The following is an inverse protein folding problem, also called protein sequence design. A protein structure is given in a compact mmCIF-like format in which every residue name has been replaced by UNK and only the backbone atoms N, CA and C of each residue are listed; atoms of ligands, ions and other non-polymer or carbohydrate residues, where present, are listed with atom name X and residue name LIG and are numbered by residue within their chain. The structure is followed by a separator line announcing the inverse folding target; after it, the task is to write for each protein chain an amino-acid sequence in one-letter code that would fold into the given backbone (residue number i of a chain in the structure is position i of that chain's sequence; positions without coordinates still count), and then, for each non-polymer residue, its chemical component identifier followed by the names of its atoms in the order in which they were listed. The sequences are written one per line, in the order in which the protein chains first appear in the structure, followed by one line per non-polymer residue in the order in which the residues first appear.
data_IF_166424683807
#
_entry.id   IF_166424683807
#
_cell.length_a   1.000
_cell.length_b   1.000
_cell.length_c   1.000
_cell.angle_alpha   90.00
_cell.angle_beta   90.00
_cell.angle_gamma   90.00
#
_symmetry.space_group_name_H-M   'P 1'
#
loop_
_entity.id
_entity.type
_entity.pdbx_description
1 polymer ?
#
# COMPACT_ATOMS: atom_id res chain seq x y z
N UNK A 1 3.42 8.71 -11.96
CA UNK A 1 3.90 7.41 -11.39
C UNK A 1 2.65 6.22 -11.84
N UNK A 2 2.82 5.72 -12.36
CA UNK A 2 2.26 4.23 -12.32
C UNK A 2 1.01 3.78 -11.68
N UNK A 3 -0.29 4.15 -11.47
CA UNK A 3 -0.88 2.98 -10.14
C UNK A 3 -0.78 1.73 -9.96
N UNK A 4 -0.94 1.57 -8.35
CA UNK A 4 -0.75 -0.17 -8.40
C UNK A 4 -1.66 -0.63 -8.78
N UNK A 5 -3.16 0.25 -9.21
CA UNK A 5 -3.40 -0.65 -9.70
C UNK A 5 -3.37 -1.11 -11.59
N UNK A 6 -2.88 -0.13 -12.00
CA UNK A 6 -2.27 -0.52 -13.40
C UNK A 6 -1.10 -1.49 -13.28
N UNK A 7 -0.01 -1.24 -12.32
CA UNK A 7 0.87 -2.58 -12.16
C UNK A 7 0.45 -3.68 -11.93
N UNK A 8 -0.66 -4.13 -11.10
CA UNK A 8 -0.98 -5.28 -11.60
C UNK A 8 -2.27 -5.52 -12.69
N UNK A 9 -3.11 -4.65 -13.34
CA UNK A 9 -3.43 -5.05 -14.34
C UNK A 9 -2.56 -5.33 -15.70
N UNK A 10 -1.28 -5.02 -15.40
CA UNK A 10 -0.15 -5.05 -16.46
C UNK A 10 0.60 -6.54 -15.99
N UNK A 11 0.41 -6.90 -14.81
CA UNK A 11 0.94 -7.89 -14.35
C UNK A 11 0.26 -9.19 -15.13
N UNK A 12 -1.20 -9.19 -14.71
CA UNK A 12 -2.21 -9.96 -14.61
C UNK A 12 -2.36 -10.43 -16.24
N UNK A 13 -2.29 -9.11 -17.37
CA UNK A 13 -2.23 -9.35 -18.80
C UNK A 13 -1.08 -10.33 -18.92
N UNK A 14 0.07 -10.04 -18.23
CA UNK A 14 1.51 -10.38 -19.13
C UNK A 14 1.42 -11.92 -18.83
N UNK A 15 0.44 -12.50 -17.62
CA UNK A 15 0.16 -13.81 -16.95
C UNK A 15 -0.68 -14.43 -18.11
N UNK A 16 -1.31 -13.97 -18.79
CA UNK A 16 -2.19 -14.34 -19.02
C UNK A 16 -2.58 -14.48 -20.65
N UNK A 17 -2.04 -15.23 -20.88
CA UNK A 17 -1.78 -15.80 -22.81
C UNK A 17 -2.88 -16.66 -23.27
N UNK A 18 -3.98 -16.25 -22.96
CA UNK A 18 -5.02 -17.13 -23.30
C UNK A 18 -6.25 -16.12 -23.94
N UNK A 19 -6.15 -14.73 -23.82
CA UNK A 19 -7.67 -14.08 -23.72
C UNK A 19 -7.25 -12.80 -24.56
N UNK A 20 -7.93 -12.58 -25.31
CA UNK A 20 -8.24 -11.51 -26.31
C UNK A 20 -9.53 -10.52 -25.70
N UNK A 21 -9.48 -9.63 -24.53
CA UNK A 21 -10.50 -9.09 -24.50
C UNK A 21 -11.10 -8.61 -23.02
N UNK A 22 -10.10 -9.04 -22.21
CA UNK A 22 -10.30 -9.40 -20.70
C UNK A 22 -9.83 -8.14 -20.16
N UNK A 23 -10.98 -7.34 -18.65
CA UNK A 23 -10.99 -5.81 -18.09
C UNK A 23 -10.20 -6.24 -17.37
N UNK A 24 -8.77 -6.03 -17.21
CA UNK A 24 -7.54 -6.07 -16.23
C UNK A 24 -7.48 -4.98 -15.11
N UNK A 25 -8.34 -3.99 -15.44
CA UNK A 25 -8.15 -3.11 -14.55
C UNK A 25 -9.22 -3.42 -13.16
N UNK A 26 -10.32 -4.17 -14.06
CA UNK A 26 -11.14 -4.65 -12.86
C UNK A 26 -10.45 -6.04 -12.09
N UNK A 27 -10.03 -6.61 -12.62
CA UNK A 27 -9.26 -7.48 -11.73
C UNK A 27 -8.34 -6.95 -10.56
N UNK A 28 -7.38 -6.03 -11.11
CA UNK A 28 -6.62 -5.87 -10.41
C UNK A 28 -7.26 -4.86 -9.30
N UNK A 29 -8.16 -4.62 -9.19
CA UNK A 29 -8.90 -3.56 -8.46
C UNK A 29 -9.52 -4.60 -7.17
N UNK A 30 -9.90 -5.63 -7.98
CA UNK A 30 -10.18 -7.16 -7.03
C UNK A 30 -8.93 -7.83 -6.05
N UNK A 31 -8.17 -7.80 -7.06
CA UNK A 31 -7.03 -8.09 -5.84
C UNK A 31 -6.61 -7.16 -4.85
N UNK A 32 -6.03 -5.59 -5.11
CA UNK A 32 -6.41 -4.76 -4.40
C UNK A 32 -7.37 -4.54 -3.20
N UNK A 33 -8.83 -5.09 -3.16
CA UNK A 33 -9.83 -4.90 -2.24
C UNK A 33 -9.67 -6.02 -1.50
N UNK A 34 -9.32 -7.70 -2.35
CA UNK A 34 -9.01 -8.84 -1.67
C UNK A 34 -7.57 -8.64 -0.59
N UNK A 35 -6.69 -8.17 -0.45
CA UNK A 35 -5.93 -7.88 -0.22
C UNK A 35 -6.25 -6.63 1.18
N UNK A 36 -6.71 -6.12 1.03
CA UNK A 36 -7.23 -5.65 2.32
C UNK A 36 -8.10 -6.07 3.04
N UNK A 37 -8.77 -6.44 2.34
CA UNK A 37 -10.23 -7.48 3.57
C UNK A 37 -9.32 -8.92 4.03
N UNK A 38 -8.30 -9.51 3.41
CA UNK A 38 -7.15 -10.36 3.82
C UNK A 38 -5.91 -9.44 5.73
N UNK A 39 -6.54 -7.94 5.53
CA UNK A 39 -5.70 -7.28 6.24
C UNK A 39 -3.92 -7.17 5.94
N UNK A 40 -4.63 -7.19 4.50
CA UNK A 40 -2.91 -6.58 3.70
C UNK A 40 -3.07 -5.39 3.30
N UNK A 41 -2.13 -4.44 2.99
CA UNK A 41 -1.87 -3.58 2.38
C UNK A 41 -0.57 -3.34 1.39
N UNK A 42 -0.67 -2.71 0.14
CA UNK A 42 0.05 -2.50 -0.47
C UNK A 42 1.10 -0.85 -0.90
N UNK A 43 1.74 -0.69 -0.06
CA UNK A 43 2.77 0.11 -0.12
C UNK A 43 3.94 0.36 -0.95
N UNK A 44 4.40 1.40 -1.49
CA UNK A 44 5.47 1.67 -2.07
C UNK A 44 6.76 0.93 -1.49
N UNK A 45 7.69 0.66 -1.44
CA UNK A 45 9.38 0.27 -0.91
C UNK A 45 9.65 1.07 -0.25
N UNK A 46 9.67 2.61 -0.83
CA UNK A 46 10.10 3.73 -0.28
C UNK A 46 9.33 4.60 0.49
N UNK A 47 8.72 5.09 1.54
CA UNK A 47 7.46 5.85 2.27
C UNK A 47 8.06 6.97 0.96
N UNK A 48 6.63 8.14 1.11
CA UNK A 48 6.84 9.25 0.16
C UNK A 48 7.02 10.11 1.79
N UNK A 49 7.91 11.63 0.96
CA UNK A 49 8.51 12.31 2.06
C UNK A 49 7.55 12.82 2.96
N UNK A 50 6.00 13.08 2.66
CA UNK A 50 4.99 13.87 3.20
C UNK A 50 4.28 12.89 4.01
N UNK A 51 4.40 11.43 4.08
CA UNK A 51 4.39 10.32 5.09
C UNK A 51 5.55 10.49 5.89
N UNK A 52 6.67 10.56 5.62
CA UNK A 52 7.60 10.52 7.04
C UNK A 52 7.19 11.51 7.68
N UNK A 53 7.19 12.76 7.21
CA UNK A 53 6.83 14.11 7.80
C UNK A 53 5.24 13.64 8.65
N UNK A 54 4.43 13.14 8.12
CA UNK A 54 3.22 13.25 9.00
C UNK A 54 3.77 11.99 10.49
N UNK A 55 4.54 10.57 9.97
CA UNK A 55 4.50 9.99 10.91
C UNK A 55 5.03 10.57 12.04
N UNK A 56 6.66 11.40 11.96
CA UNK A 56 7.20 12.22 12.55
C UNK A 56 6.66 13.04 13.78
N UNK A 57 5.11 13.56 13.53
CA UNK A 57 4.32 14.76 14.13
C UNK A 57 3.35 13.81 14.68
N UNK A 58 2.79 12.48 14.55
CA UNK A 58 1.95 12.10 14.85
C UNK A 58 2.30 10.62 15.85
N UNK A 59 3.74 10.13 15.82
CA UNK A 59 4.41 9.62 16.60
C UNK A 59 4.25 10.03 18.38
N UNK A 60 3.84 8.95 19.14
CA UNK A 60 4.22 9.61 20.59
C UNK A 60 5.37 9.59 20.90
N UNK A 61 6.00 10.62 21.47
CA UNK A 61 7.03 11.35 21.90
C UNK A 61 6.97 10.84 23.65
N UNK A 62 7.67 10.05 24.02
CA UNK A 62 7.86 9.53 25.27
C UNK A 62 8.55 8.26 25.74
N UNK A 63 8.18 7.64 26.92
CA UNK A 63 8.67 6.34 27.51
C UNK A 63 7.96 5.57 26.91
N UNK A 64 8.26 5.07 25.99
CA UNK A 64 7.41 3.54 25.54
C UNK A 64 8.77 2.84 25.53
N UNK A 65 8.40 1.22 25.48
CA UNK A 65 9.20 -0.05 25.17
C UNK A 65 9.44 0.18 23.70
N UNK A 66 10.51 -0.45 23.26
CA UNK A 66 11.00 0.19 22.06
C UNK A 66 10.08 -0.74 21.17
N UNK A 67 9.69 -1.73 21.43
CA UNK A 67 8.67 -2.93 20.71
C UNK A 67 7.68 -2.04 20.30
N UNK A 68 7.25 -1.29 21.58
CA UNK A 68 5.39 -0.53 21.67
C UNK A 68 5.76 0.59 20.17
N UNK A 69 7.11 1.55 20.44
CA UNK A 69 6.98 2.17 19.29
C UNK A 69 7.30 1.72 17.78
N UNK A 70 8.14 0.57 17.74
CA UNK A 70 8.16 0.24 16.22
C UNK A 70 6.76 -0.44 15.57
N UNK A 71 6.04 -0.72 16.56
CA UNK A 71 4.65 -1.03 16.51
C UNK A 71 3.59 -0.04 16.20
N UNK A 72 4.25 0.85 16.93
CA UNK A 72 3.23 2.33 16.23
C UNK A 72 3.56 2.96 15.39
N UNK A 73 4.63 2.64 14.96
CA UNK A 73 5.46 3.51 13.65
C UNK A 73 4.85 2.71 12.72
N UNK A 74 4.92 1.36 12.23
CA UNK A 74 4.65 0.81 11.17
C UNK A 74 3.21 0.42 11.21
N UNK A 75 2.58 0.61 12.04
CA UNK A 75 0.88 0.47 11.67
C UNK A 75 0.55 2.55 11.12
N UNK A 76 1.53 3.13 12.02
CA UNK A 76 1.24 4.74 11.58
C UNK A 76 1.41 5.09 9.98
N UNK A 77 2.71 4.53 9.58
CA UNK A 77 3.08 4.08 8.29
C UNK A 77 2.25 3.53 7.08
N UNK A 78 1.82 2.40 7.55
CA UNK A 78 1.75 1.41 6.32
C UNK A 78 -0.28 1.92 6.38
N UNK A 79 -0.89 2.13 7.41
CA UNK A 79 -2.45 2.69 7.40
C UNK A 79 -2.34 4.25 6.88
N UNK A 80 -1.08 4.99 6.62
CA UNK A 80 -1.54 6.44 6.11
C UNK A 80 -1.02 6.59 4.63
N UNK A 81 -0.15 5.04 4.29
CA UNK A 81 0.58 5.38 3.23
C UNK A 81 -0.12 5.76 2.06
N UNK A 82 -1.53 5.40 2.24
CA UNK A 82 -2.57 5.48 0.59
C UNK A 82 -2.68 6.81 0.45
N UNK A 83 -2.62 8.21 1.66
CA UNK A 83 -3.46 8.81 1.50
C UNK A 83 -2.02 10.14 1.08
N UNK A 84 -0.87 9.35 0.60
CA UNK A 84 0.29 10.08 0.13
C UNK A 84 0.97 9.13 -1.13
N UNK A 85 0.27 8.65 -1.77
CA UNK A 85 0.79 7.32 -2.52
C UNK A 85 -0.31 7.47 -3.71
N UNK A 86 -1.47 8.56 -3.67
CA UNK A 86 -2.47 9.02 -4.90
C UNK A 86 -2.13 9.41 -5.85
#
# INVERSE_FOLDING_TARGET
MTSIVETIAQSIKRADRTLFNENYVKQAEAVVEGLRRAGYEVVPLRPPEPLVEYAVENIPFGRLRPSDLIRTLYTTMVSNCRRFTG
#
